data_IF_439992282358
#
_entry.id   IF_439992282358
#
_cell.length_a   1.000
_cell.length_b   1.000
_cell.length_c   1.000
_cell.angle_alpha   90.00
_cell.angle_beta   90.00
_cell.angle_gamma   90.00
#
_symmetry.space_group_name_H-M   'P 1'
#
loop_
_entity.id
_entity.type
_entity.pdbx_description
1 polymer ?
#
# COMPACT_ATOMS: atom_id res chain seq x y z
N UNK A 1 0.69 -2.97 12.31
CA UNK A 1 -0.86 -3.26 12.15
C UNK A 1 -0.90 -2.66 10.53
N UNK A 2 -1.88 -3.73 9.69
CA UNK A 2 -1.56 -3.38 8.28
C UNK A 2 -3.05 -3.00 8.19
N UNK A 3 -3.37 -1.97 7.14
CA UNK A 3 -4.91 -1.55 6.67
C UNK A 3 -4.96 -1.68 5.45
N UNK A 4 -6.21 -2.77 4.97
CA UNK A 4 -6.36 -2.52 3.76
C UNK A 4 -7.36 -2.23 3.28
N UNK A 5 -7.51 -1.44 1.49
CA UNK A 5 -8.43 -0.92 1.32
C UNK A 5 -8.55 -1.13 -0.30
N UNK A 6 -9.91 -1.23 -1.08
CA UNK A 6 -9.87 -1.42 -2.35
C UNK A 6 -11.41 -1.05 -3.01
N UNK A 7 -11.43 -0.66 -4.29
CA UNK A 7 -12.25 -0.75 -5.01
C UNK A 7 -13.26 -1.88 -5.38
N UNK A 8 -14.13 -2.26 -6.19
CA UNK A 8 -14.79 -3.34 -6.43
C UNK A 8 -13.71 -3.83 -7.56
N UNK A 9 -12.46 -3.32 -8.04
CA UNK A 9 -11.67 -3.83 -8.92
C UNK A 9 -10.62 -4.90 -8.00
N UNK A 10 -10.25 -4.28 -6.91
CA UNK A 10 -9.07 -5.08 -5.97
C UNK A 10 -10.21 -5.89 -4.89
N UNK A 11 -11.40 -6.18 -4.57
CA UNK A 11 -12.53 -7.01 -4.25
C UNK A 11 -11.64 -8.33 -3.63
N UNK A 12 -11.77 -9.32 -4.97
CA UNK A 12 -11.34 -10.40 -4.45
C UNK A 12 -10.10 -10.91 -3.98
N UNK A 13 -9.11 -10.00 -5.03
CA UNK A 13 -7.75 -9.90 -4.42
C UNK A 13 -7.58 -9.81 -2.78
N UNK A 14 -8.25 -8.86 -2.21
CA UNK A 14 -8.38 -8.03 -1.08
C UNK A 14 -8.31 -9.28 -0.34
N UNK A 15 -9.80 -10.11 -0.55
CA UNK A 15 -10.19 -11.34 0.38
C UNK A 15 -9.08 -12.34 0.30
N UNK A 16 -8.43 -12.58 -0.42
CA UNK A 16 -7.28 -13.38 -0.62
C UNK A 16 -6.06 -13.12 0.28
N UNK A 17 -5.67 -11.76 0.00
CA UNK A 17 -4.81 -11.00 0.96
C UNK A 17 -4.86 -10.91 2.42
N UNK A 18 -6.36 -11.13 2.68
CA UNK A 18 -6.67 -11.23 3.99
C UNK A 18 -6.42 -12.51 4.85
N UNK A 19 -6.28 -13.43 3.70
CA UNK A 19 -5.87 -15.16 3.86
C UNK A 19 -4.69 -15.45 4.52
N UNK A 20 -3.67 -14.67 3.22
CA UNK A 20 -2.47 -15.16 3.53
C UNK A 20 -1.95 -13.75 4.73
N UNK A 21 -1.98 -12.87 5.11
CA UNK A 21 -1.98 -11.94 5.99
C UNK A 21 -2.02 -12.83 7.39
N UNK A 22 -2.86 -13.72 7.52
CA UNK A 22 -3.96 -14.48 8.48
C UNK A 22 -2.45 -15.57 8.61
N UNK A 23 -2.27 -15.66 7.09
CA UNK A 23 -1.74 -17.45 7.24
C UNK A 23 0.14 -16.91 7.72
N UNK A 24 0.22 -15.40 7.79
CA UNK A 24 1.73 -15.23 7.96
C UNK A 24 1.97 -14.65 9.84
N UNK A 25 0.60 -14.68 10.45
CA UNK A 25 0.49 -14.02 11.36
C UNK A 25 0.53 -12.52 11.72
N UNK A 26 0.57 -11.93 10.36
CA UNK A 26 0.31 -10.39 10.51
C UNK A 26 -1.19 -9.87 10.83
N UNK A 27 -1.46 -8.94 11.88
CA UNK A 27 -2.41 -7.95 12.17
C UNK A 27 -3.09 -7.20 11.00
N UNK A 28 -4.02 -7.17 10.44
CA UNK A 28 -4.51 -6.65 9.67
C UNK A 28 -6.10 -5.99 10.15
N UNK A 29 -6.40 -5.30 9.08
CA UNK A 29 -8.08 -4.30 9.40
C UNK A 29 -8.59 -3.62 7.57
N UNK A 30 -9.59 -4.38 7.77
CA UNK A 30 -10.24 -4.20 6.33
C UNK A 30 -11.31 -2.46 6.71
N UNK A 31 -10.96 -2.10 5.67
CA UNK A 31 -11.35 -0.44 5.48
C UNK A 31 -11.93 -0.17 4.70
N UNK A 32 -12.43 -1.98 3.73
CA UNK A 32 -13.23 -1.51 3.05
C UNK A 32 -12.62 -1.59 1.32
N UNK A 33 -13.62 -2.00 0.36
CA UNK A 33 -15.00 -2.37 0.33
C UNK A 33 -15.24 -3.55 1.06
N UNK A 34 -16.61 -3.44 1.85
CA UNK A 34 -16.87 -4.85 2.52
C UNK A 34 -16.89 -5.72 1.97
N UNK A 35 -18.07 -5.51 0.44
CA UNK A 35 -18.73 -6.04 0.02
C UNK A 35 -18.71 -5.45 -1.55
N UNK A 36 -19.03 -6.75 -2.56
CA UNK A 36 -18.57 -6.28 -4.10
C UNK A 36 -19.90 -5.53 -4.31
N UNK A 37 -18.99 -4.23 -4.86
CA UNK A 37 -20.12 -2.84 -5.34
C UNK A 37 -19.67 -2.67 -6.53
N UNK A 38 -19.99 -3.16 -8.08
CA UNK A 38 -19.40 -2.47 -9.36
C UNK A 38 -19.63 -1.11 -9.33
N UNK A 39 -20.01 0.10 -8.55
CA UNK A 39 -20.48 1.21 -8.83
C UNK A 39 -19.58 2.12 -7.81
N UNK A 40 -19.00 1.11 -6.96
CA UNK A 40 -18.09 2.13 -5.78
C UNK A 40 -16.90 3.00 -6.41
N UNK A 41 -16.34 3.61 -5.36
CA UNK A 41 -15.32 4.80 -5.68
C UNK A 41 -14.32 4.57 -4.72
N UNK A 42 -13.22 4.01 -5.20
CA UNK A 42 -11.99 3.77 -4.38
C UNK A 42 -11.53 4.99 -3.15
N UNK A 43 -11.70 6.29 -3.28
CA UNK A 43 -11.58 7.38 -2.91
C UNK A 43 -11.92 7.32 -1.14
N UNK A 44 -13.19 6.35 -1.25
CA UNK A 44 -13.57 6.39 -0.07
C UNK A 44 -13.29 5.14 0.78
N UNK A 45 -12.44 4.08 0.34
CA UNK A 45 -11.94 3.60 1.34
C UNK A 45 -10.44 3.50 1.34
N UNK A 46 -9.62 4.18 0.60
CA UNK A 46 -8.69 4.64 0.37
C UNK A 46 -8.05 5.70 1.24
N UNK A 47 -8.71 6.63 1.27
CA UNK A 47 -8.91 7.56 2.34
C UNK A 47 -8.61 7.21 3.84
N UNK A 48 -9.59 6.14 4.20
CA UNK A 48 -9.69 5.60 5.60
C UNK A 48 -8.27 5.11 6.18
N UNK A 49 -7.97 4.08 5.24
CA UNK A 49 -6.86 3.28 5.31
C UNK A 49 -5.34 4.52 5.11
N UNK A 50 -5.21 5.21 4.33
CA UNK A 50 -4.37 6.16 4.34
C UNK A 50 -4.16 7.19 5.59
N UNK A 51 -5.39 7.94 6.25
CA UNK A 51 -5.33 7.99 7.31
C UNK A 51 -4.95 7.44 8.61
N UNK A 52 -5.89 6.51 8.29
CA UNK A 52 -5.00 5.19 9.17
C UNK A 52 -3.36 5.03 9.28
N UNK A 53 -2.53 4.85 8.30
CA UNK A 53 -1.33 4.91 8.17
C UNK A 53 -0.51 6.53 8.40
N UNK A 54 -1.14 7.30 8.28
CA UNK A 54 -0.48 8.79 8.77
C UNK A 54 -0.66 8.93 10.13
N UNK A 55 -2.07 8.28 11.11
CA UNK A 55 -2.19 8.30 12.20
C UNK A 55 -0.56 7.93 13.08
N UNK A 56 -0.10 6.73 12.40
CA UNK A 56 1.22 6.13 12.81
C UNK A 56 2.08 5.76 11.59
N UNK A 57 2.95 6.12 10.76
CA UNK A 57 3.77 6.42 10.12
C UNK A 57 4.43 5.28 10.15
N UNK A 58 5.18 4.63 11.30
CA UNK A 58 6.33 4.15 11.12
C UNK A 58 5.88 2.87 11.70
N UNK A 59 4.87 2.78 12.50
CA UNK A 59 4.53 1.30 12.77
C UNK A 59 3.22 0.80 11.93
N UNK A 60 2.74 1.80 11.17
CA UNK A 60 1.10 1.07 10.53
C UNK A 60 1.85 0.54 8.74
N UNK A 61 0.92 0.06 7.99
CA UNK A 61 1.41 0.13 6.70
C UNK A 61 0.02 -0.16 6.03
N UNK A 62 0.08 -0.31 4.99
CA UNK A 62 -0.96 0.26 3.87
C UNK A 62 -1.09 -0.99 3.02
N UNK A 63 -1.79 -1.95 2.34
CA UNK A 63 -2.05 -2.77 1.37
C UNK A 63 -3.41 -2.10 0.36
N UNK A 64 -3.40 -1.71 -0.49
CA UNK A 64 -4.32 -0.98 -1.39
C UNK A 64 -4.44 -1.41 -2.67
N UNK A 65 -5.59 -1.21 -3.39
CA UNK A 65 -5.73 -1.86 -4.74
C UNK A 65 -7.10 -1.38 -4.87
N UNK A 66 -6.73 -1.50 -7.13
CA UNK A 66 -7.54 -0.85 -7.39
C UNK A 66 -6.77 -1.57 -8.90
N UNK A 67 -7.79 -1.44 -10.32
CA UNK A 67 -7.69 -1.32 -11.61
C UNK A 67 -5.88 -1.39 -11.87
N UNK A 68 -5.60 -0.31 -11.73
CA UNK A 68 -4.04 -0.09 -11.56
C UNK A 68 -3.48 -0.16 -10.75
N UNK A 69 -4.07 0.92 -9.34
CA UNK A 69 -3.26 1.03 -8.46
C UNK A 69 -2.60 2.42 -8.24
N UNK A 70 -2.58 3.13 -9.61
CA UNK A 70 -2.52 4.64 -9.60
C UNK A 70 -3.47 5.53 -9.27
N UNK A 71 -4.49 5.59 -9.26
CA UNK A 71 -5.35 6.55 -8.22
C UNK A 71 -5.65 6.32 -6.78
N UNK A 72 -5.43 4.85 -6.86
CA UNK A 72 -4.91 4.47 -5.06
C UNK A 72 -4.08 5.20 -4.57
N UNK A 73 -2.91 4.83 -4.85
CA UNK A 73 -1.26 5.24 -4.87
C UNK A 73 -1.81 7.34 -4.77
N UNK A 74 -2.79 7.85 -5.87
CA UNK A 74 -2.35 9.60 -5.96
C UNK A 74 -3.07 9.64 -4.47
N UNK A 75 -4.50 8.84 -4.21
CA UNK A 75 -5.06 9.03 -2.59
C UNK A 75 -4.85 9.46 -1.77
N UNK A 76 -3.85 8.18 -1.39
CA UNK A 76 -3.16 7.70 -0.61
C UNK A 76 -1.66 8.75 0.09
N UNK A 77 -1.16 8.84 -1.33
CA UNK A 77 0.12 10.24 -1.19
C UNK A 77 -0.69 11.35 -0.60
N UNK A 78 -1.81 12.11 -0.77
CA UNK A 78 -2.43 13.44 0.07
C UNK A 78 -2.18 13.41 1.27
N UNK A 79 -1.95 12.08 2.17
CA UNK A 79 -1.75 12.30 3.42
C UNK A 79 -0.49 12.41 3.93
N UNK A 80 0.06 13.47 4.56
CA UNK A 80 1.37 13.63 5.19
C UNK A 80 1.54 12.24 6.38
N UNK A 81 3.15 12.14 5.92
CA UNK A 81 3.60 10.61 5.96
C UNK A 81 3.15 9.44 5.37
N UNK A 82 2.34 9.74 4.81
CA UNK A 82 2.34 8.34 3.60
C UNK A 82 3.17 8.41 1.89
N UNK A 83 3.77 6.98 2.15
CA UNK A 83 4.07 7.13 0.84
C UNK A 83 3.86 5.67 0.39
N UNK A 84 2.98 6.31 -0.64
CA UNK A 84 2.17 4.84 -1.46
C UNK A 84 3.41 4.78 -2.85
N UNK A 85 3.39 3.59 -2.96
CA UNK A 85 4.24 3.17 -4.31
C UNK A 85 3.13 2.39 -4.89
N UNK A 86 2.91 2.11 -6.59
CA UNK A 86 2.50 1.20 -7.36
C UNK A 86 3.29 0.12 -7.73
N UNK A 87 2.60 -1.05 -7.80
CA UNK A 87 3.38 -2.05 -8.18
C UNK A 87 2.22 -2.97 -9.32
N UNK A 88 2.77 -3.08 -10.09
CA UNK A 88 1.82 -3.83 -11.86
C UNK A 88 2.59 -4.79 -12.64
N UNK A 89 3.49 -5.71 -11.34
CA UNK A 89 3.78 -6.88 -12.27
C UNK A 89 5.27 -6.46 -12.41
N UNK A 90 6.24 -5.89 -12.29
CA UNK A 90 7.61 -5.08 -12.15
C UNK A 90 8.20 -6.14 -11.77
N UNK A 91 9.72 -6.74 -11.66
CA UNK A 91 10.45 -7.01 -11.62
C UNK A 91 10.59 -7.15 -9.47
N UNK A 92 10.89 -8.04 -8.92
CA UNK A 92 11.38 -7.82 -7.41
C UNK A 92 11.94 -6.66 -6.89
N UNK A 93 12.51 -6.50 -7.91
CA UNK A 93 14.04 -4.87 -7.38
C UNK A 93 13.12 -3.89 -7.04
N UNK A 94 12.13 -3.72 -7.35
CA UNK A 94 11.35 -2.29 -7.46
C UNK A 94 10.43 -2.87 -6.03
N UNK A 95 9.76 -3.73 -5.78
CA UNK A 95 9.53 -3.67 -4.20
C UNK A 95 10.07 -3.53 -3.59
N UNK A 96 11.16 -4.40 -3.46
CA UNK A 96 12.54 -4.27 -2.19
C UNK A 96 12.73 -2.80 -2.15
N UNK A 97 12.94 -1.95 -3.32
CA UNK A 97 13.75 -0.63 -3.28
C UNK A 97 12.61 0.58 -3.05
N UNK A 98 11.56 -0.06 -3.29
CA UNK A 98 10.30 0.68 -2.20
C UNK A 98 10.35 1.03 -1.13
N UNK A 99 11.01 -0.07 -0.09
CA UNK A 99 10.81 -0.28 1.29
C UNK A 99 12.20 0.39 1.49
N UNK A 100 13.52 -0.35 0.71
CA UNK A 100 14.58 -0.13 1.29
C UNK A 100 15.22 1.59 0.64
N UNK A 101 14.30 2.06 -0.09
CA UNK A 101 14.88 3.66 -0.20
C UNK A 101 14.28 4.34 0.00
N UNK A 102 12.95 4.32 -0.18
CA UNK A 102 11.23 5.76 -0.07
C UNK A 102 10.70 5.24 1.16
N UNK A 103 11.27 4.43 1.92
CA UNK A 103 10.55 3.51 3.67
C UNK A 103 8.79 3.92 3.00
N UNK A 104 8.37 3.15 1.92
CA UNK A 104 7.10 2.78 1.53
C UNK A 104 6.20 1.99 2.73
N UNK A 105 5.28 2.62 3.13
CA UNK A 105 4.16 2.67 3.56
C UNK A 105 3.19 2.14 3.18
N UNK A 106 3.01 2.43 2.29
CA UNK A 106 1.93 1.59 1.21
C UNK A 106 2.48 1.60 0.27
N UNK A 107 1.65 -0.04 -0.36
CA UNK A 107 1.84 -0.47 -1.37
C UNK A 107 0.68 -0.37 -2.16
N UNK A 108 0.56 -0.30 -3.45
CA UNK A 108 -1.00 0.21 -4.17
C UNK A 108 -0.59 -1.10 -5.45
N UNK A 109 -1.53 -1.57 -5.41
CA UNK A 109 -1.23 -3.11 -6.40
C UNK A 109 -2.38 -2.82 -7.39
N UNK A 110 -1.78 -2.74 -9.19
CA UNK A 110 -2.78 -2.91 -10.01
C UNK A 110 -3.02 -4.08 -10.65
N UNK A 111 -4.56 -4.84 -9.91
CA UNK A 111 -5.25 -5.95 -10.00
C UNK A 111 -5.15 -6.42 -11.60
N UNK A 112 -5.30 -5.41 -12.43
CA UNK A 112 -5.43 -6.03 -13.43
C UNK A 112 -3.68 -6.16 -14.83
N UNK A 113 -2.65 -5.94 -13.89
CA UNK A 113 -1.57 -6.27 -14.03
C UNK A 113 -0.74 -7.11 -13.44
N UNK A 114 -1.25 -7.76 -12.51
CA UNK A 114 -0.80 -8.77 -11.62
C UNK A 114 -1.44 -10.01 -11.59
N UNK A 115 -0.92 -11.27 -11.36
CA UNK A 115 -1.59 -12.34 -11.16
C UNK A 115 -2.06 -12.33 -9.56
N UNK A 116 -2.34 -13.78 -9.17
CA UNK A 116 -2.36 -13.63 -7.64
C UNK A 116 -0.91 -14.45 -7.24
N UNK A 117 -0.12 -15.27 -7.77
CA UNK A 117 1.01 -15.60 -7.34
C UNK A 117 2.07 -14.58 -7.32
N UNK A 118 2.19 -13.47 -8.22
CA UNK A 118 3.14 -12.18 -8.05
C UNK A 118 2.26 -11.70 -7.19
N UNK A 119 1.56 -11.33 -6.84
CA UNK A 119 0.93 -10.61 -5.88
C UNK A 119 1.43 -11.34 -4.24
N UNK A 120 0.74 -12.18 -4.42
CA UNK A 120 1.34 -12.70 -3.03
C UNK A 120 2.62 -12.77 -2.70
N UNK A 121 3.60 -13.02 -3.89
CA UNK A 121 5.33 -13.26 -3.86
C UNK A 121 5.54 -11.47 -3.08
N UNK A 122 4.96 -10.61 -4.10
CA UNK A 122 5.54 -9.44 -3.85
C UNK A 122 4.89 -8.42 -2.71
N UNK A 123 3.66 -8.91 -2.03
CA UNK A 123 3.06 -8.48 -0.79
C UNK A 123 4.20 -8.89 0.36
N UNK A 124 4.89 -10.44 0.38
CA UNK A 124 5.41 -11.16 1.16
C UNK A 124 6.73 -10.23 1.42
N UNK A 125 7.16 -9.62 -0.21
CA UNK A 125 8.40 -9.52 -0.12
C UNK A 125 8.31 -7.83 0.58
N UNK A 126 7.15 -7.56 0.19
CA UNK A 126 7.38 -6.22 0.69
C UNK A 126 7.48 -6.06 2.17
N UNK A 127 6.61 -6.39 2.93
CA UNK A 127 6.02 -6.62 4.44
C UNK A 127 7.86 -7.31 5.10
N UNK A 128 8.52 -7.99 4.45
CA UNK A 128 9.24 -8.51 5.21
C UNK A 128 10.84 -7.74 4.85
N UNK A 129 10.49 -6.64 3.96
CA UNK A 129 11.53 -5.58 3.40
C UNK A 129 12.41 -4.84 4.33
N UNK A 130 13.40 -4.69 5.22
CA UNK A 130 13.20 -3.65 6.18
C UNK A 130 14.00 -2.26 5.68
N UNK A 131 13.41 -1.45 6.08
CA UNK A 131 14.01 0.07 5.41
C UNK A 131 15.83 0.08 5.70
N UNK A 132 16.36 0.38 4.75
CA UNK A 132 17.64 0.26 5.25
C UNK A 132 18.04 1.74 6.10
N UNK A 133 17.83 2.83 6.05
CA UNK A 133 18.25 3.91 7.39
C UNK A 133 19.30 4.29 6.51
N UNK A 134 20.00 4.25 5.66
CA UNK A 134 21.09 4.92 4.96
C UNK A 134 20.74 6.44 4.90
N UNK A 135 21.63 7.45 5.53
CA UNK A 135 21.13 8.84 5.43
C UNK A 135 20.84 9.76 4.11
N UNK A 136 21.27 9.58 3.13
CA UNK A 136 21.01 9.96 1.66
C UNK A 136 19.39 9.71 1.89
N UNK A 137 18.71 8.26 2.05
CA UNK A 137 17.54 8.21 1.77
C UNK A 137 16.48 8.79 3.00
N UNK A 138 16.80 8.52 4.14
CA UNK A 138 16.55 9.43 5.36
C UNK A 138 15.91 10.94 4.99
N UNK A 139 17.13 11.38 4.11
CA UNK A 139 17.59 13.11 3.94
C UNK A 139 16.35 13.25 2.82
N UNK A 140 16.18 11.87 1.68
CA UNK A 140 14.84 12.39 1.13
C UNK A 140 13.54 12.78 1.31
N UNK A 141 13.12 11.16 2.22
CA UNK A 141 12.04 11.06 2.89
C UNK A 141 11.37 12.25 3.83
N UNK A 142 12.44 12.67 4.16
CA UNK A 142 12.28 14.23 5.31
C UNK A 142 11.57 15.49 4.01
N UNK A 143 12.52 15.32 3.54
CA UNK A 143 11.87 16.57 1.86
C UNK A 143 10.70 15.90 1.46
N UNK A 144 10.04 14.98 1.48
CA UNK A 144 9.10 14.30 0.66
C UNK A 144 7.80 14.84 1.79
N UNK A 145 8.15 14.44 2.95
CA UNK A 145 6.87 14.62 3.88
C UNK A 145 7.16 16.21 4.64
N UNK A 146 7.74 16.95 4.11
CA UNK A 146 7.93 18.42 4.51
C UNK A 146 7.14 19.39 2.87
N UNK A 147 6.13 19.38 3.88
CA UNK A 147 5.09 20.44 2.59
C UNK A 147 5.81 21.37 2.39
N UNK A 148 5.61 21.95 1.02
CA UNK A 148 6.07 23.36 0.26
C UNK A 148 4.74 23.99 0.62
N UNK A 149 4.63 25.02 1.86
CA UNK A 149 3.83 25.38 2.30
C UNK A 149 3.61 26.38 0.97
N UNK A 150 2.32 26.83 0.76
CA UNK A 150 1.96 27.54 -0.13
C UNK A 150 1.37 29.06 0.98
#
# INVERSE_FOLDING_TARGET
MIYLATDHRGFALKEKIKAWLAEWDYDFKDMGAFEYDADDDYPDFIRKAAEAVANDPEHSRGIILGASGQGEAMVANRYKGVRAVVYEGGPDEIITLSRQHNNANVLSLGVLFVDEETAKKSIKLWLETPFEGEERHVRRIKKIDEQVTS
#
